data_IF_657150968281
#
_entry.id   IF_657150968281
#
_cell.length_a   1.000
_cell.length_b   1.000
_cell.length_c   1.000
_cell.angle_alpha   90.00
_cell.angle_beta   90.00
_cell.angle_gamma   90.00
#
_symmetry.space_group_name_H-M   'P 1'
#
loop_
_entity.id
_entity.type
_entity.pdbx_description
1 polymer ?
#
# COMPACT_ATOMS: atom_id res chain seq x y z
N UNK A 1 1.14 -0.29 -30.19
CA UNK A 1 0.94 -0.14 -28.51
C UNK A 1 0.27 1.30 -28.48
N UNK A 2 -0.82 1.15 -28.38
CA UNK A 2 -2.12 1.74 -28.01
C UNK A 2 -2.01 2.27 -27.35
N UNK A 3 -1.48 3.84 -26.79
CA UNK A 3 -2.20 4.45 -25.96
C UNK A 3 -3.32 4.99 -25.63
N UNK A 4 -4.19 4.69 -24.62
CA UNK A 4 -5.71 5.04 -24.20
C UNK A 4 -5.95 6.22 -24.03
N UNK A 5 -5.92 7.29 -24.34
CA UNK A 5 -6.16 8.72 -23.77
C UNK A 5 -7.86 8.40 -23.09
N UNK A 6 -7.77 8.29 -21.68
CA UNK A 6 -9.32 8.54 -21.45
C UNK A 6 -9.98 10.58 -21.37
N UNK A 7 -10.61 10.55 -21.76
CA UNK A 7 -10.75 12.13 -21.82
C UNK A 7 -12.11 11.78 -20.91
N UNK A 8 -12.33 12.20 -19.46
CA UNK A 8 -13.62 12.34 -18.85
C UNK A 8 -13.65 13.88 -18.47
N UNK A 9 -14.97 14.59 -19.22
CA UNK A 9 -15.34 15.70 -18.35
C UNK A 9 -15.87 16.18 -17.60
N UNK A 10 -15.65 16.50 -16.46
CA UNK A 10 -17.18 17.39 -15.85
C UNK A 10 -16.43 18.77 -15.43
N UNK A 11 -17.42 19.46 -15.90
CA UNK A 11 -16.78 20.98 -16.19
C UNK A 11 -16.65 21.62 -14.34
N UNK A 12 -15.15 22.72 -14.29
CA UNK A 12 -14.62 23.29 -13.61
C UNK A 12 -13.68 22.49 -13.00
N UNK A 13 -12.46 23.50 -13.26
CA UNK A 13 -10.69 23.30 -13.19
C UNK A 13 -10.28 23.23 -14.54
N UNK A 14 -9.02 23.29 -14.69
CA UNK A 14 -8.06 23.32 -15.98
C UNK A 14 -7.36 21.72 -15.37
N UNK A 15 -7.85 20.49 -16.00
CA UNK A 15 -8.05 18.93 -16.31
C UNK A 15 -6.58 18.56 -16.35
N UNK A 16 -5.11 18.42 -15.47
CA UNK A 16 -4.05 17.57 -15.38
C UNK A 16 -4.35 16.85 -15.73
N UNK A 17 -4.44 15.90 -17.33
CA UNK A 17 -4.87 14.65 -18.07
C UNK A 17 -3.93 14.03 -17.77
N UNK A 18 -4.10 13.16 -17.23
CA UNK A 18 -2.90 12.15 -16.37
C UNK A 18 -2.84 10.91 -17.29
N UNK A 19 -1.78 10.96 -17.92
CA UNK A 19 -1.95 9.60 -18.67
C UNK A 19 -1.59 8.15 -18.24
N UNK A 20 -2.49 7.32 -19.05
CA UNK A 20 -2.30 5.64 -18.44
C UNK A 20 -1.50 4.55 -19.40
N UNK A 21 -0.24 4.15 -18.94
CA UNK A 21 0.62 3.45 -19.41
C UNK A 21 0.03 1.70 -19.03
N UNK A 22 -0.21 0.60 -19.97
CA UNK A 22 0.03 -0.54 -19.58
C UNK A 22 1.34 -0.46 -19.57
N UNK A 23 1.67 -2.01 -18.65
CA UNK A 23 3.51 -2.40 -18.72
C UNK A 23 3.46 -3.94 -18.24
N UNK A 24 4.00 -4.39 -19.58
CA UNK A 24 3.56 -5.79 -19.53
C UNK A 24 4.98 -6.67 -18.70
N UNK A 25 4.06 -7.15 -17.40
CA UNK A 25 5.06 -7.91 -16.29
C UNK A 25 5.73 -9.27 -16.79
N UNK A 26 5.02 -9.99 -18.19
CA UNK A 26 4.87 -11.46 -18.07
C UNK A 26 4.88 -12.33 -17.38
N UNK A 27 3.90 -12.04 -16.22
CA UNK A 27 3.31 -12.95 -15.12
C UNK A 27 1.70 -12.80 -15.43
N UNK A 28 0.65 -13.90 -14.88
CA UNK A 28 -0.47 -13.93 -14.94
C UNK A 28 -0.70 -14.02 -12.99
N UNK A 29 0.35 -13.56 -12.02
CA UNK A 29 0.63 -13.51 -10.87
C UNK A 29 -0.16 -12.24 -10.23
N UNK A 30 -1.27 -12.91 -8.92
CA UNK A 30 -1.49 -11.21 -8.49
C UNK A 30 -1.05 -10.76 -7.96
N UNK A 31 -0.39 -9.36 -8.54
CA UNK A 31 0.38 -8.44 -8.04
C UNK A 31 -0.04 -7.80 -6.72
N UNK A 32 0.35 -8.30 -5.59
CA UNK A 32 -0.14 -7.79 -3.76
C UNK A 32 0.02 -6.09 -3.98
N UNK A 33 1.43 -6.45 -3.98
CA UNK A 33 2.70 -5.42 -3.59
C UNK A 33 3.47 -4.78 -4.61
N UNK A 34 3.67 -3.43 -4.34
CA UNK A 34 4.08 -2.72 -5.72
C UNK A 34 5.06 -1.41 -4.57
N UNK A 35 6.48 -1.45 -5.17
CA UNK A 35 7.21 -0.36 -4.32
C UNK A 35 7.82 0.18 -5.24
N UNK A 36 8.20 1.20 -5.82
CA UNK A 36 9.36 2.30 -6.37
C UNK A 36 10.24 2.77 -5.84
N UNK A 37 11.13 3.05 -5.68
CA UNK A 37 12.07 3.36 -4.90
C UNK A 37 12.76 5.04 -5.63
N UNK A 38 12.30 4.97 -6.99
CA UNK A 38 13.27 5.86 -8.04
C UNK A 38 11.91 5.66 -9.02
N UNK A 39 11.88 6.57 -9.84
CA UNK A 39 11.00 6.42 -11.04
C UNK A 39 11.69 5.34 -12.18
N UNK A 40 13.04 4.88 -11.95
CA UNK A 40 13.67 4.06 -12.57
C UNK A 40 13.62 2.33 -11.81
N UNK A 41 13.59 2.90 -10.59
CA UNK A 41 13.76 1.08 -9.97
C UNK A 41 12.54 0.87 -8.86
N UNK A 42 11.93 -0.37 -9.45
CA UNK A 42 10.96 -0.49 -9.05
C UNK A 42 10.61 -1.98 -8.57
N UNK A 43 9.81 -2.72 -7.77
CA UNK A 43 9.71 -3.95 -7.70
C UNK A 43 8.51 -3.97 -7.13
N UNK A 44 7.57 -5.29 -7.85
CA UNK A 44 6.11 -5.39 -7.38
C UNK A 44 5.94 -7.27 -7.36
N UNK A 45 5.29 -7.61 -6.08
CA UNK A 45 5.34 -9.00 -5.43
C UNK A 45 3.58 -9.63 -5.73
N UNK A 46 4.10 -10.53 -5.32
CA UNK A 46 2.08 -11.55 -5.32
C UNK A 46 2.19 -13.06 -5.28
N UNK A 47 1.25 -12.91 -5.78
CA UNK A 47 1.19 -14.79 -5.91
C UNK A 47 1.85 -16.16 -6.15
N UNK A 48 2.38 -16.85 -5.50
CA UNK A 48 2.90 -18.07 -6.64
C UNK A 48 4.69 -18.09 -5.88
N UNK A 49 4.89 -16.74 -4.78
CA UNK A 49 6.07 -16.11 -4.72
C UNK A 49 6.53 -14.91 -5.73
N UNK A 50 5.89 -15.02 -6.92
CA UNK A 50 6.16 -13.87 -7.87
C UNK A 50 6.72 -12.66 -7.37
N UNK A 51 7.92 -12.33 -7.61
CA UNK A 51 9.08 -11.27 -7.11
C UNK A 51 9.44 -10.91 -9.09
N UNK A 52 9.22 -9.90 -9.56
CA UNK A 52 9.38 -8.60 -10.26
C UNK A 52 10.30 -7.74 -10.24
N UNK A 53 11.22 -7.29 -11.07
CA UNK A 53 12.01 -6.04 -10.94
C UNK A 53 12.03 -5.37 -12.02
N UNK A 54 12.13 -3.94 -12.07
CA UNK A 54 12.90 -3.23 -12.81
C UNK A 54 13.93 -2.36 -12.81
N UNK A 55 14.35 -1.84 -13.80
CA UNK A 55 15.27 -0.89 -13.73
C UNK A 55 15.24 0.35 -14.52
N UNK A 56 14.07 0.43 -15.13
CA UNK A 56 13.68 1.45 -16.35
C UNK A 56 12.55 1.63 -16.74
N UNK A 57 12.13 2.22 -15.41
CA UNK A 57 10.83 2.47 -14.85
C UNK A 57 9.32 1.88 -15.35
N UNK A 58 9.53 -0.18 -15.56
CA UNK A 58 8.80 -0.41 -15.91
C UNK A 58 8.59 -0.82 -17.26
N UNK A 59 9.33 -0.44 -18.25
CA UNK A 59 9.54 -1.06 -20.22
C UNK A 59 9.42 -2.14 -19.78
N UNK A 60 10.59 -2.68 -18.71
CA UNK A 60 11.04 -4.18 -18.92
C UNK A 60 10.92 -5.13 -17.46
N UNK A 61 10.05 -5.71 -17.11
CA UNK A 61 10.09 -6.48 -15.44
C UNK A 61 10.91 -7.55 -15.78
N UNK A 62 11.73 -7.97 -15.17
CA UNK A 62 12.00 -9.40 -14.69
C UNK A 62 12.28 -10.00 -14.02
N UNK A 63 11.85 -11.58 -13.87
CA UNK A 63 11.43 -12.57 -12.70
C UNK A 63 12.39 -12.56 -11.77
N UNK A 64 12.87 -12.44 -10.40
CA UNK A 64 13.61 -12.38 -9.71
C UNK A 64 13.09 -13.86 -9.11
N UNK A 65 13.98 -15.31 -8.80
CA UNK A 65 13.58 -15.95 -7.76
C UNK A 65 13.68 -15.51 -6.17
N UNK A 66 12.10 -15.79 -5.68
CA UNK A 66 12.03 -16.08 -4.51
C UNK A 66 12.53 -16.41 -3.60
N UNK A 67 12.94 -17.57 -4.16
CA UNK A 67 12.89 -19.18 -3.16
C UNK A 67 11.54 -19.79 -2.04
N UNK A 68 10.56 -19.50 -2.55
CA UNK A 68 9.30 -19.92 -1.67
C UNK A 68 8.10 -19.95 -2.74
N UNK A 69 7.04 -20.83 -2.87
CA UNK A 69 5.83 -20.97 -3.78
C UNK A 69 4.99 -19.86 -2.76
N UNK A 70 4.91 -19.02 -1.93
CA UNK A 70 4.05 -18.26 -0.83
C UNK A 70 3.52 -17.16 -1.51
N UNK A 71 2.27 -16.64 -1.83
CA UNK A 71 2.10 -15.53 -1.78
C UNK A 71 2.52 -14.27 -0.94
N UNK A 72 3.12 -13.74 -2.08
CA UNK A 72 4.03 -12.26 -1.21
C UNK A 72 3.18 -11.40 -1.11
N UNK A 73 2.74 -10.15 -0.25
CA UNK A 73 1.74 -9.29 0.56
C UNK A 73 2.37 -8.05 -0.20
N UNK A 74 3.30 -7.63 0.58
CA UNK A 74 4.15 -6.63 0.57
C UNK A 74 5.64 -6.93 0.07
N UNK A 75 5.88 -5.27 -0.05
CA UNK A 75 7.76 -5.08 -0.72
C UNK A 75 7.87 -3.77 -0.29
N UNK A 76 9.12 -3.29 0.36
CA UNK A 76 9.57 -2.00 0.76
C UNK A 76 11.33 -2.10 0.52
N UNK A 77 11.79 -0.82 0.11
CA UNK A 77 13.01 -0.89 -0.27
C UNK A 77 13.37 0.62 0.64
N UNK A 78 14.39 0.37 1.73
CA UNK A 78 14.58 1.59 2.54
C UNK A 78 16.25 2.27 1.43
N UNK A 79 16.71 1.43 1.08
CA UNK A 79 18.01 2.36 -0.19
C UNK A 79 17.86 1.27 -0.87
N UNK A 80 18.52 1.91 -2.44
CA UNK A 80 18.65 0.83 -3.36
C UNK A 80 19.34 -0.57 -3.54
N UNK A 81 19.42 -1.04 -2.15
CA UNK A 81 20.16 -2.74 -1.68
C UNK A 81 19.31 -3.16 -1.12
N UNK A 82 18.98 -2.23 0.51
CA UNK A 82 18.45 -3.25 1.16
C UNK A 82 16.81 -3.16 0.99
N UNK A 83 16.17 -4.59 0.77
CA UNK A 83 14.59 -4.15 1.42
C UNK A 83 14.12 -5.39 1.57
N UNK A 84 12.84 -5.81 1.57
CA UNK A 84 12.33 -6.73 2.26
C UNK A 84 10.82 -6.93 1.97
N UNK A 85 10.54 -8.16 1.95
CA UNK A 85 9.11 -8.90 1.03
C UNK A 85 8.07 -9.68 2.74
N UNK A 86 7.02 -9.61 2.52
CA UNK A 86 6.02 -10.19 3.34
C UNK A 86 4.57 -11.23 3.03
N UNK A 87 4.54 -12.04 3.88
CA UNK A 87 3.39 -12.78 2.76
C UNK A 87 3.01 -14.49 3.98
N UNK A 88 2.21 -15.04 3.20
CA UNK A 88 1.74 -16.16 3.68
C UNK A 88 2.94 -16.90 4.34
N UNK A 89 1.93 -17.66 5.06
CA UNK A 89 2.78 -18.74 5.94
C UNK A 89 3.96 -18.52 6.76
N UNK A 90 3.91 -17.11 7.49
CA UNK A 90 5.09 -16.65 8.01
C UNK A 90 6.33 -15.80 7.27
N UNK A 91 5.79 -15.56 5.85
CA UNK A 91 6.72 -15.48 4.89
C UNK A 91 7.58 -14.02 5.22
N UNK A 92 8.75 -14.29 5.97
CA UNK A 92 9.45 -12.76 5.40
C UNK A 92 11.31 -12.66 5.08
N UNK A 93 11.30 -11.80 3.71
CA UNK A 93 12.77 -12.50 3.16
C UNK A 93 13.25 -10.89 3.26
N UNK A 94 14.77 -11.13 3.57
CA UNK A 94 15.54 -9.68 2.98
C UNK A 94 16.13 -9.92 1.96
N UNK A 95 16.78 -9.13 1.06
CA UNK A 95 17.45 -8.50 0.21
C UNK A 95 18.14 -8.06 0.60
N UNK A 96 19.85 -7.61 0.07
CA UNK A 96 20.92 -6.88 0.32
C UNK A 96 21.94 -6.38 -0.97
N UNK A 97 20.78 -6.74 -2.57
CA UNK A 97 21.59 -6.60 -3.47
C UNK A 97 20.33 -5.70 -4.29
N UNK A 98 19.26 -5.43 -3.58
CA UNK A 98 18.80 -4.27 -4.70
C UNK A 98 17.44 -5.32 -5.06
N UNK A 99 17.50 -6.56 -4.64
CA UNK A 99 16.23 -7.31 -4.66
C UNK A 99 16.95 -8.66 -5.89
N UNK A 100 18.34 -8.59 -5.97
CA UNK A 100 18.21 -9.61 -6.89
C UNK A 100 18.37 -11.05 -6.41
N UNK A 101 18.74 -11.28 -5.07
CA UNK A 101 18.62 -12.15 -4.05
C UNK A 101 17.77 -11.90 -2.98
N UNK A 102 16.78 -13.17 -2.24
CA UNK A 102 16.71 -12.95 -1.07
C UNK A 102 16.62 -13.92 -0.38
N UNK A 103 16.51 -13.73 1.33
CA UNK A 103 17.19 -14.66 1.95
C UNK A 103 16.15 -14.92 2.82
N UNK A 104 15.20 -15.90 3.09
CA UNK A 104 14.33 -15.82 4.47
C UNK A 104 14.81 -15.98 5.36
N UNK A 105 14.00 -14.95 6.85
CA UNK A 105 14.48 -14.92 7.96
C UNK A 105 13.77 -15.55 8.70
N UNK A 106 13.78 -15.92 9.73
CA UNK A 106 13.26 -16.93 10.69
C UNK A 106 12.30 -15.90 11.58
N UNK A 107 10.99 -16.90 11.48
CA UNK A 107 9.46 -15.99 12.44
C UNK A 107 8.87 -17.34 12.98
N UNK A 108 8.68 -17.77 14.07
CA UNK A 108 8.39 -18.94 14.62
C UNK A 108 6.67 -18.76 14.74
N UNK A 109 6.21 -18.24 13.38
CA UNK A 109 4.90 -17.89 13.41
C UNK A 109 4.39 -19.00 11.63
N UNK A 110 3.00 -19.11 11.10
CA UNK A 110 2.68 -19.31 10.11
C UNK A 110 1.84 -18.57 10.01
N UNK A 111 1.05 -17.35 10.68
CA UNK A 111 0.80 -16.44 10.26
C UNK A 111 0.93 -15.35 8.92
N UNK A 112 -0.66 -15.36 8.17
CA UNK A 112 0.21 -14.64 7.11
C UNK A 112 0.66 -13.38 7.14
N UNK A 113 1.18 -12.32 6.54
CA UNK A 113 1.63 -10.99 7.01
C UNK A 113 1.22 -10.19 5.92
N UNK A 114 0.50 -9.10 5.86
CA UNK A 114 0.16 -8.61 5.05
C UNK A 114 0.49 -6.74 4.85
N UNK A 115 0.82 -6.04 5.91
CA UNK A 115 2.01 -4.88 5.61
C UNK A 115 3.06 -5.04 6.63
N UNK A 116 4.15 -4.56 6.03
CA UNK A 116 5.09 -4.08 6.76
C UNK A 116 5.67 -2.61 6.37
N UNK A 117 6.44 -1.65 7.55
CA UNK A 117 7.15 -0.55 7.72
C UNK A 117 8.49 -0.78 7.71
N UNK A 118 9.46 -0.03 7.03
CA UNK A 118 10.90 0.04 7.88
C UNK A 118 11.41 1.72 8.67
N UNK A 119 11.83 1.94 9.37
CA UNK A 119 12.08 3.48 9.91
C UNK A 119 13.79 3.72 9.04
N UNK A 120 14.24 2.64 9.37
CA UNK A 120 15.94 2.35 8.97
C UNK A 120 16.27 1.13 8.18
N UNK A 121 17.82 1.14 7.94
CA UNK A 121 18.02 -0.75 7.98
C UNK A 121 17.88 -1.62 8.92
N UNK A 122 17.91 -1.34 9.94
CA UNK A 122 17.25 -1.72 11.18
C UNK A 122 16.49 -1.69 11.66
N UNK A 123 15.39 -1.22 12.37
CA UNK A 123 14.53 -0.96 12.68
C UNK A 123 13.13 -1.24 11.56
N UNK A 124 12.08 -2.00 11.75
CA UNK A 124 11.21 -2.34 10.91
C UNK A 124 10.13 -2.89 11.74
N UNK A 125 8.86 -3.04 11.46
CA UNK A 125 7.65 -3.81 11.52
C UNK A 125 6.88 -4.46 10.60
N UNK A 126 6.58 -5.26 11.23
CA UNK A 126 5.31 -6.44 9.89
C UNK A 126 3.89 -6.55 10.80
N UNK A 127 2.77 -6.83 9.93
CA UNK A 127 1.46 -6.98 10.73
C UNK A 127 0.80 -7.92 9.83
N UNK A 128 -0.32 -8.90 10.40
CA UNK A 128 -0.55 -9.83 10.23
C UNK A 128 -1.97 -10.29 10.50
N UNK A 129 -2.55 -11.59 10.31
CA UNK A 129 -3.53 -12.14 11.13
C UNK A 129 -3.64 -12.46 12.19
N UNK A 130 -4.74 -12.38 12.88
CA UNK A 130 -4.79 -12.87 13.95
C UNK A 130 -4.09 -12.04 15.06
N UNK A 131 -4.05 -10.35 14.77
CA UNK A 131 -3.61 -9.58 15.89
C UNK A 131 -2.42 -9.30 15.64
N UNK A 132 -1.43 -10.04 15.23
CA UNK A 132 0.13 -9.89 14.85
C UNK A 132 0.75 -8.86 15.08
N UNK A 133 1.51 -8.56 15.00
CA UNK A 133 2.64 -7.72 15.57
C UNK A 133 4.31 -7.91 15.66
N UNK A 134 4.92 -7.90 15.01
CA UNK A 134 6.01 -8.05 14.77
C UNK A 134 7.12 -6.99 14.52
N UNK A 135 8.36 -7.02 15.56
CA UNK A 135 9.56 -5.76 15.32
C UNK A 135 10.51 -6.53 15.17
N UNK A 136 11.47 -5.20 14.50
CA UNK A 136 12.95 -5.97 14.26
C UNK A 136 14.02 -4.40 14.68
N UNK A 137 15.05 -4.72 15.51
CA UNK A 137 16.08 -4.05 15.31
C UNK A 137 17.48 -3.69 15.20
N UNK A 138 17.14 -4.90 14.02
CA UNK A 138 18.64 -5.64 13.45
C UNK A 138 18.12 -6.08 12.30
N UNK A 139 17.35 -5.69 11.53
CA UNK A 139 16.87 -5.42 9.85
C UNK A 139 16.27 -7.00 9.40
N UNK A 140 15.83 -7.34 10.94
CA UNK A 140 14.96 -8.46 10.48
C UNK A 140 15.93 -10.26 10.76
N UNK A 141 16.73 -10.00 11.20
CA UNK A 141 18.12 -11.27 11.70
C UNK A 141 16.86 -11.76 12.84
N UNK A 142 16.42 -10.85 14.07
CA UNK A 142 15.41 -11.36 14.91
C UNK A 142 14.40 -10.41 14.94
N UNK A 143 13.12 -11.37 14.92
CA UNK A 143 11.78 -10.70 14.96
C UNK A 143 11.13 -10.47 16.80
N UNK A 144 10.24 -9.83 17.11
CA UNK A 144 9.83 -9.59 18.57
C UNK A 144 8.50 -9.44 18.35
N UNK A 145 7.90 -10.26 19.25
CA UNK A 145 6.46 -10.29 19.52
C UNK A 145 5.76 -9.00 19.87
N UNK A 146 4.89 -8.31 19.52
CA UNK A 146 4.57 -7.30 20.34
C UNK A 146 2.84 -7.37 20.57
N UNK A 147 2.17 -6.98 22.04
CA UNK A 147 0.93 -7.49 22.22
C UNK A 147 -0.15 -6.11 21.70
N UNK A 148 -0.65 -6.48 20.15
CA UNK A 148 -1.88 -5.83 19.71
C UNK A 148 -3.24 -5.36 20.69
N UNK A 149 -3.36 -6.55 21.57
CA UNK A 149 -4.68 -6.60 22.28
C UNK A 149 -6.18 -6.80 21.72
N UNK A 150 -5.58 -7.22 20.19
CA UNK A 150 -6.46 -7.90 19.24
C UNK A 150 -6.64 -8.77 18.29
N UNK A 151 -7.86 -9.87 18.16
CA UNK A 151 -7.68 -11.15 16.90
C UNK A 151 -7.88 -10.39 15.64
N UNK A 152 -8.36 -9.33 15.82
CA UNK A 152 -7.84 -8.98 14.23
C UNK A 152 -7.02 -8.69 13.19
N UNK A 153 -7.55 -9.16 12.01
CA UNK A 153 -6.35 -9.06 10.79
C UNK A 153 -5.85 -7.78 10.45
N UNK A 154 -5.05 -7.37 10.60
CA UNK A 154 -4.21 -5.87 10.12
C UNK A 154 -3.33 -6.08 8.95
N UNK A 155 -4.00 -5.28 8.46
CA UNK A 155 -3.64 -5.39 7.00
C UNK A 155 -2.53 -4.03 6.58
N UNK A 156 -3.01 -2.91 7.17
CA UNK A 156 -1.93 -1.61 7.14
C UNK A 156 -1.30 -0.94 8.11
N UNK A 157 0.17 -1.20 7.70
CA UNK A 157 1.30 -0.51 8.70
C UNK A 157 1.89 0.63 8.30
N UNK A 158 2.23 2.09 9.29
CA UNK A 158 3.17 2.83 8.66
C UNK A 158 3.38 3.65 10.10
N UNK A 159 4.99 3.90 9.44
CA UNK A 159 6.06 4.16 11.11
C UNK A 159 6.31 5.03 10.28
N UNK A 160 6.36 6.23 10.91
CA UNK A 160 7.03 7.99 10.53
C UNK A 160 7.99 8.38 11.10
N UNK A 161 8.45 7.58 12.25
CA UNK A 161 10.00 7.50 13.00
C UNK A 161 9.92 5.92 13.87
N UNK A 162 10.79 6.24 14.16
CA UNK A 162 10.72 4.68 15.54
C UNK A 162 10.66 4.38 16.49
N UNK A 163 9.78 5.78 17.03
CA UNK A 163 8.29 5.61 17.99
C UNK A 163 6.93 6.06 17.61
N UNK A 164 6.63 7.04 16.46
CA UNK A 164 5.24 6.57 16.13
C UNK A 164 4.76 5.68 14.93
N UNK A 165 4.17 5.19 15.25
CA UNK A 165 3.40 4.21 14.12
C UNK A 165 1.93 3.99 14.48
N UNK A 166 1.01 3.51 13.18
CA UNK A 166 -0.05 3.55 12.93
C UNK A 166 -0.35 1.76 12.16
N UNK A 167 -1.47 1.38 12.93
CA UNK A 167 -1.80 0.11 12.21
C UNK A 167 -3.53 0.10 12.01
N UNK A 168 -3.48 -0.60 11.15
CA UNK A 168 -5.68 -0.76 10.56
C UNK A 168 -5.52 -2.06 10.42
N UNK A 169 -7.20 -2.36 10.07
CA UNK A 169 -7.07 -3.85 10.32
C UNK A 169 -8.49 -3.98 9.96
N UNK A 170 -9.28 -5.12 10.31
CA UNK A 170 -10.12 -5.52 10.16
C UNK A 170 -11.20 -4.85 11.47
N UNK A 171 -12.72 -5.06 10.84
CA UNK A 171 -13.60 -4.69 12.10
C UNK A 171 -13.21 -3.07 12.80
N UNK A 172 -12.84 -2.15 12.02
CA UNK A 172 -12.52 -0.90 12.52
C UNK A 172 -11.32 -0.43 13.00
N UNK A 173 -10.40 -1.84 13.28
CA UNK A 173 -9.40 -1.81 14.23
C UNK A 173 -8.39 -0.55 13.86
N UNK A 174 -7.82 0.31 14.42
CA UNK A 174 -7.35 0.84 14.19
C UNK A 174 -5.83 1.33 15.94
N UNK A 175 -5.00 0.99 15.84
CA UNK A 175 -4.15 0.92 16.77
C UNK A 175 -3.22 2.22 16.67
N UNK A 176 -2.57 2.62 17.47
CA UNK A 176 -1.02 3.47 17.39
C UNK A 176 -0.24 3.19 18.97
N UNK A 177 0.68 3.79 18.00
CA UNK A 177 1.85 4.04 19.23
C UNK A 177 2.83 4.97 19.68
N UNK A 178 3.25 5.26 20.61
CA UNK A 178 4.52 6.51 20.31
C UNK A 178 5.60 5.80 21.20
N UNK A 179 5.76 4.57 21.42
CA UNK A 179 6.66 4.11 21.95
C UNK A 179 7.74 3.01 21.18
N UNK A 180 7.34 2.72 19.89
CA UNK A 180 7.80 2.06 18.38
C UNK A 180 7.03 0.57 18.89
N UNK A 181 5.88 0.58 19.33
CA UNK A 181 5.43 -1.08 19.84
C UNK A 181 5.17 -1.57 21.27
N UNK A 182 6.29 -0.66 22.06
CA UNK A 182 6.05 -1.21 23.56
C UNK A 182 4.60 -1.31 23.92
N UNK A 183 4.05 -0.40 23.52
CA UNK A 183 2.55 -0.61 23.62
C UNK A 183 1.57 -0.02 22.78
N UNK A 184 0.62 -0.64 22.34
CA UNK A 184 -0.56 -0.32 21.44
C UNK A 184 -2.06 0.27 21.80
N UNK A 185 -2.61 1.77 21.51
CA UNK A 185 -4.05 2.50 22.05
C UNK A 185 -4.44 2.00 20.74
N UNK A 186 -5.36 1.40 21.33
CA UNK A 186 -6.99 1.41 20.28
C UNK A 186 -7.44 2.91 20.50
N UNK A 187 -7.57 3.12 18.54
CA UNK A 187 -8.44 4.23 18.51
C UNK A 187 -9.92 4.26 17.92
N UNK A 188 -10.80 5.17 18.38
CA UNK A 188 -12.04 4.99 18.30
C UNK A 188 -12.01 5.43 16.62
N UNK A 189 -12.90 4.31 16.29
CA UNK A 189 -13.44 4.94 14.63
C UNK A 189 -15.01 4.24 14.48
N UNK A 190 -15.88 5.21 13.62
CA UNK A 190 -17.23 5.35 13.21
C UNK A 190 -17.26 3.76 12.80
N UNK A 191 -17.79 2.80 13.21
CA UNK A 191 -18.41 1.71 12.59
C UNK A 191 -17.82 0.33 11.97
N UNK A 192 -18.04 -0.50 11.70
CA UNK A 192 -17.05 -1.53 12.05
C UNK A 192 -16.75 -2.43 10.46
N UNK A 193 -16.15 -1.09 9.73
CA UNK A 193 -15.51 -0.97 8.43
C UNK A 193 -13.98 -2.01 8.21
N UNK A 194 -13.74 -2.86 7.46
CA UNK A 194 -12.85 -3.40 7.24
C UNK A 194 -11.61 -1.98 6.41
N UNK A 195 -10.71 -2.12 7.40
CA UNK A 195 -9.75 -0.99 6.93
C UNK A 195 -8.42 -1.38 6.25
N UNK A 196 -7.70 -0.77 4.84
CA UNK A 196 -6.96 -1.90 4.50
C UNK A 196 -5.25 -0.77 4.50
N UNK A 197 -5.27 0.27 4.01
CA UNK A 197 -4.25 0.78 4.22
C UNK A 197 -4.48 1.77 5.02
N UNK A 198 -3.36 2.43 5.81
CA UNK A 198 -2.81 3.86 5.75
C UNK A 198 -1.89 4.40 5.51
N UNK A 199 -2.27 5.82 5.28
CA UNK A 199 -1.06 6.72 4.91
C UNK A 199 -0.79 8.10 5.36
N UNK A 200 0.47 8.13 5.87
CA UNK A 200 0.63 9.60 6.30
C UNK A 200 1.29 10.58 5.69
N UNK A 201 1.43 11.58 5.21
CA UNK A 201 2.16 12.79 5.15
C UNK A 201 3.23 13.13 5.64
N UNK A 202 2.58 13.44 6.87
CA UNK A 202 3.29 14.06 7.93
C UNK A 202 3.23 13.99 9.45
N UNK A 203 3.59 14.24 10.37
CA UNK A 203 3.44 13.69 12.06
C UNK A 203 1.76 13.69 11.99
N UNK A 204 1.31 14.68 11.76
CA UNK A 204 -0.37 15.20 11.92
C UNK A 204 -1.45 14.71 10.84
N UNK A 205 -0.87 14.58 9.92
CA UNK A 205 -1.97 14.60 8.37
C UNK A 205 -2.12 12.79 7.80
N UNK A 206 -3.10 12.16 7.97
CA UNK A 206 -2.95 10.77 7.52
C UNK A 206 -4.33 10.55 7.03
N UNK A 207 -4.09 9.70 6.14
CA UNK A 207 -5.76 8.66 5.52
C UNK A 207 -5.67 7.39 5.91
N UNK A 208 -6.55 6.87 6.08
CA UNK A 208 -7.31 5.53 6.33
C UNK A 208 -8.22 5.06 4.87
N UNK A 209 -8.27 3.84 4.33
CA UNK A 209 -9.09 3.93 3.70
C UNK A 209 -9.51 2.21 3.65
N UNK A 210 -10.69 1.80 3.14
CA UNK A 210 -11.33 0.48 3.36
C UNK A 210 -12.43 0.20 2.38
N UNK A 211 -12.77 -0.74 2.84
CA UNK A 211 -14.02 -1.68 2.42
C UNK A 211 -15.48 -0.71 1.89
N UNK A 212 -16.45 -0.88 1.29
CA UNK A 212 -17.52 -0.01 1.21
C UNK A 212 -17.24 1.40 0.97
N UNK A 213 -16.29 1.84 -0.14
CA UNK A 213 -15.66 3.25 0.05
C UNK A 213 -15.36 4.27 1.43
N UNK A 214 -14.83 3.62 2.42
CA UNK A 214 -14.55 4.25 3.58
C UNK A 214 -13.18 4.80 3.51
N UNK A 215 -13.48 5.91 3.64
CA UNK A 215 -12.12 7.03 3.62
C UNK A 215 -12.42 7.96 5.22
N UNK A 216 -11.23 7.98 6.18
CA UNK A 216 -11.08 8.40 6.53
C UNK A 216 -9.92 9.02 6.88
N UNK A 217 -10.22 10.77 7.71
CA UNK A 217 -8.48 11.52 8.15
C UNK A 217 -8.36 12.07 9.02
N UNK A 218 -7.56 12.30 9.21
CA UNK A 218 -6.40 12.56 10.57
C UNK A 218 -6.05 14.01 10.21
N UNK A 219 -5.97 14.59 11.02
CA UNK A 219 -5.19 16.13 11.20
C UNK A 219 -4.64 16.64 12.42
N UNK A 220 -4.49 15.41 13.24
CA UNK A 220 -4.20 15.80 14.69
C UNK A 220 -3.12 14.02 15.07
N UNK A 221 -2.60 13.54 13.96
CA UNK A 221 -1.68 12.42 14.39
C UNK A 221 -2.68 11.05 14.19
N UNK A 222 -3.84 11.19 13.98
CA UNK A 222 -4.47 9.75 14.46
C UNK A 222 -5.01 9.74 15.55
N UNK A 223 -5.38 10.79 15.99
CA UNK A 223 -6.14 11.27 17.66
C UNK A 223 -7.62 10.89 17.32
N UNK A 224 -8.21 11.68 16.28
CA UNK A 224 -9.34 11.58 15.61
C UNK A 224 -9.69 11.55 14.04
N UNK A 225 -10.63 10.84 13.71
CA UNK A 225 -10.60 10.75 12.46
C UNK A 225 -11.88 10.62 12.08
N UNK A 226 -11.79 12.13 11.17
CA UNK A 226 -12.79 12.06 10.16
C UNK A 226 -13.55 11.69 8.96
N UNK A 227 -14.48 10.97 8.74
CA UNK A 227 -15.27 10.68 7.75
C UNK A 227 -15.37 11.12 6.44
N UNK A 228 -14.88 10.62 5.82
CA UNK A 228 -14.53 10.99 4.22
C UNK A 228 -15.44 10.41 3.22
N UNK A 229 -15.86 9.10 3.79
CA UNK A 229 -15.99 7.97 2.88
C UNK A 229 -17.41 8.82 1.91
N UNK A 230 -16.69 8.00 0.81
CA UNK A 230 -17.41 8.24 -0.67
C UNK A 230 -18.79 8.60 -0.45
N UNK A 231 -19.83 9.11 -0.79
CA UNK A 231 -21.16 9.40 -0.63
C UNK A 231 -21.63 8.50 -1.71
N UNK A 232 -22.67 7.49 -1.23
CA UNK A 232 -23.74 6.49 -2.23
C UNK A 232 -24.59 7.47 -2.54
N UNK A 233 -23.81 7.40 -4.34
CA UNK A 233 -25.35 8.32 -4.73
C UNK A 233 -26.07 7.21 -5.28
N UNK A 234 -27.46 7.73 -5.68
CA UNK A 234 -28.78 6.93 -5.82
C UNK A 234 -28.43 5.54 -7.04
N UNK A 235 -27.49 6.00 -8.07
CA UNK A 235 -27.08 4.85 -8.77
C UNK A 235 -25.67 4.13 -8.48
N UNK A 236 -25.36 4.23 -7.07
CA UNK A 236 -24.74 3.13 -6.52
C UNK A 236 -25.53 2.31 -6.11
N UNK A 237 -25.19 0.62 -6.86
CA UNK A 237 -25.65 -0.73 -6.24
C UNK A 237 -24.77 -1.16 -5.27
N UNK A 238 -23.35 -0.94 -5.23
CA UNK A 238 -22.12 -1.14 -4.38
C UNK A 238 -21.44 -0.46 -4.43
N UNK A 239 -20.57 0.24 -3.03
CA UNK A 239 -19.65 1.09 -2.99
C UNK A 239 -18.13 0.07 -3.00
N UNK A 240 -17.48 0.56 -3.93
CA UNK A 240 -16.29 0.01 -4.63
C UNK A 240 -15.21 -0.10 -3.26
N UNK A 241 -14.37 -1.34 -2.68
CA UNK A 241 -13.91 -1.12 -1.68
C UNK A 241 -12.39 -0.19 -2.07
N UNK A 242 -11.93 0.28 -0.78
CA UNK A 242 -10.31 1.06 -1.25
C UNK A 242 -9.40 0.23 -0.71
N UNK A 243 -8.54 0.13 -1.70
CA UNK A 243 -7.66 -1.08 -1.40
C UNK A 243 -6.04 -0.02 -1.12
N UNK A 244 -5.58 0.93 -1.83
CA UNK A 244 -4.23 2.17 -1.49
C UNK A 244 -4.54 3.35 -1.91
N UNK A 245 -4.38 4.29 -0.37
CA UNK A 245 -4.12 5.87 -0.50
C UNK A 245 -2.46 5.77 -0.42
N UNK A 246 -2.31 7.15 -1.49
CA UNK A 246 -1.16 7.64 -1.50
C UNK A 246 -1.14 8.97 -2.29
N UNK A 247 -0.95 10.31 -1.38
CA UNK A 247 -0.71 11.35 -1.27
C UNK A 247 0.96 11.89 -2.46
N UNK A 248 0.89 12.65 -3.40
CA UNK A 248 2.34 13.34 -4.23
C UNK A 248 2.81 14.46 -3.89
N UNK A 249 1.56 15.31 -2.93
CA UNK A 249 1.90 16.26 -2.26
C UNK A 249 0.67 16.53 -0.99
N UNK A 250 0.83 17.81 -0.54
CA UNK A 250 -0.37 17.82 0.61
C UNK A 250 -1.50 18.21 0.13
N UNK A 251 -1.97 18.50 -1.05
CA UNK A 251 -2.92 18.50 -1.35
C UNK A 251 -3.60 17.49 -2.83
N UNK A 252 -2.86 16.95 -3.63
CA UNK A 252 -2.90 15.68 -4.24
C UNK A 252 -3.11 14.67 -4.48
N UNK A 253 -3.67 13.82 -3.88
CA UNK A 253 -3.83 12.00 -3.64
C UNK A 253 -4.74 11.46 -4.60
N UNK A 254 -4.31 10.37 -4.06
CA UNK A 254 -4.78 9.13 -4.78
C UNK A 254 -5.44 7.66 -4.08
N UNK A 255 -6.19 7.20 -4.69
CA UNK A 255 -6.80 5.88 -4.47
C UNK A 255 -6.94 4.86 -5.35
N UNK A 256 -6.34 3.60 -5.46
CA UNK A 256 -6.95 2.73 -5.96
C UNK A 256 -8.06 1.46 -5.70
N UNK A 257 -8.48 0.85 -6.38
CA UNK A 257 -9.43 -0.08 -5.53
C UNK A 257 -10.20 -1.39 -6.48
N UNK A 258 -10.96 -2.09 -6.20
CA UNK A 258 -11.63 -3.15 -6.87
C UNK A 258 -11.85 -2.53 -8.12
N UNK A 259 -11.97 -3.64 -9.33
CA UNK A 259 -12.65 -3.46 -10.91
C UNK A 259 -11.78 -1.69 -11.56
N UNK A 260 -10.65 -1.84 -10.66
CA UNK A 260 -9.46 -1.29 -11.35
C UNK A 260 -9.74 0.24 -11.03
N UNK A 261 -11.05 0.66 -10.39
CA UNK A 261 -11.43 1.64 -9.83
C UNK A 261 -10.19 3.23 -9.06
N UNK A 262 -10.37 4.14 -9.78
CA UNK A 262 -9.15 5.13 -9.19
C UNK A 262 -10.18 6.39 -8.90
N UNK A 263 -9.55 7.18 -7.61
CA UNK A 263 -10.35 8.49 -7.24
C UNK A 263 -8.93 9.28 -6.86
N UNK A 264 -9.05 10.59 -7.22
CA UNK A 264 -8.34 11.61 -6.80
C UNK A 264 -8.84 12.88 -6.31
N UNK A 265 -8.06 12.70 -4.97
CA UNK A 265 -8.16 14.77 -4.99
C UNK A 265 -6.97 15.40 -5.00
N UNK A 266 -7.68 16.93 -5.23
CA UNK A 266 -6.91 18.00 -4.86
C UNK A 266 -7.25 19.21 -3.67
N UNK A 267 -7.61 18.39 -2.95
CA UNK A 267 -7.33 19.33 -1.99
C UNK A 267 -7.72 18.57 -0.58
N UNK A 268 -6.60 18.15 -0.64
CA UNK A 268 -5.74 17.72 0.82
C UNK A 268 -6.94 16.36 1.63
N UNK A 269 -7.61 16.06 0.16
CA UNK A 269 -8.34 14.37 0.80
C UNK A 269 -10.24 15.28 1.50
N UNK A 270 -10.56 16.31 1.12
CA UNK A 270 -11.45 16.71 1.69
C UNK A 270 -12.91 16.12 0.64
N UNK A 271 -11.98 16.31 -0.67
CA UNK A 271 -13.14 15.45 -1.47
C UNK A 271 -12.38 14.37 -2.51
N UNK A 272 -13.22 13.58 -2.63
CA UNK A 272 -12.51 12.45 -4.13
C UNK A 272 -13.59 12.72 -5.19
N UNK A 273 -12.66 12.38 -6.32
CA UNK A 273 -13.49 12.30 -7.72
C UNK A 273 -12.85 11.20 -8.28
N UNK A 274 -14.03 10.16 -8.77
CA UNK A 274 -13.60 9.53 -9.40
C UNK A 274 -13.02 9.95 -10.49
N UNK A 275 -12.01 8.75 -10.98
CA UNK A 275 -11.59 9.22 -12.28
C UNK A 275 -11.70 8.05 -13.06
N UNK A 276 -12.87 7.27 -12.98
CA UNK A 276 -12.89 5.74 -13.83
C UNK A 276 -12.24 4.63 -13.03
N UNK A 277 -12.63 3.17 -14.08
CA UNK A 277 -11.74 2.38 -14.10
C UNK A 277 -10.42 2.35 -14.99
N UNK A 278 -9.06 2.12 -14.43
CA UNK A 278 -7.93 2.02 -15.67
C UNK A 278 -7.66 0.70 -15.97
N UNK A 279 -8.05 0.19 -15.19
CA UNK A 279 -7.80 -1.64 -15.52
C UNK A 279 -9.33 -2.31 -15.57
N UNK A 280 -9.51 -3.28 -15.95
CA UNK A 280 -10.92 -4.39 -15.75
C UNK A 280 -10.54 -5.34 -14.32
N UNK A 281 -9.58 -5.01 -13.27
CA UNK A 281 -9.41 -5.85 -12.31
C UNK A 281 -9.13 -5.35 -11.69
N UNK A 282 -8.91 -5.64 -9.80
CA UNK A 282 -8.91 -5.01 -8.70
C UNK A 282 -6.91 -4.73 -8.68
N UNK A 283 -6.69 -3.72 -8.01
CA UNK A 283 -5.52 -2.99 -7.85
C UNK A 283 -5.03 -2.68 -6.51
N UNK A 284 -4.01 -3.52 -6.28
CA UNK A 284 -3.57 -3.99 -4.84
C UNK A 284 -2.66 -2.95 -4.31
N UNK A 285 -1.76 -2.56 -5.26
CA UNK A 285 -0.71 -2.05 -5.21
C UNK A 285 -0.14 -0.25 -5.97
N UNK A 286 -0.06 0.64 -5.18
CA UNK A 286 0.08 2.34 -5.49
C UNK A 286 1.35 2.57 -4.79
N UNK A 287 2.29 3.71 -5.66
CA UNK A 287 3.30 3.97 -5.62
C UNK A 287 3.44 5.24 -6.43
N UNK A 288 4.45 6.55 -5.63
CA UNK A 288 4.22 7.62 -6.33
C UNK A 288 6.12 7.68 -5.92
N UNK A 289 6.99 7.58 -6.56
CA UNK A 289 8.81 7.88 -6.09
C UNK A 289 8.54 9.56 -6.44
N UNK A 290 7.64 10.29 -7.15
CA UNK A 290 7.56 11.44 -7.79
C UNK A 290 6.55 12.13 -7.70
N UNK A 291 6.53 13.31 -7.31
CA UNK A 291 4.67 14.13 -7.64
C UNK A 291 4.63 13.91 -9.28
N UNK A 292 4.77 13.10 -10.13
CA UNK A 292 4.52 13.04 -11.50
C UNK A 292 4.17 12.01 -12.01
N UNK A 293 5.34 10.92 -11.68
CA UNK A 293 4.88 9.34 -12.10
C UNK A 293 4.89 8.54 -10.91
N UNK A 294 3.28 7.77 -11.12
CA UNK A 294 3.44 6.59 -10.30
C UNK A 294 2.79 5.39 -11.38
N UNK A 295 2.71 4.23 -10.23
CA UNK A 295 2.51 2.92 -10.77
C UNK A 295 1.30 1.93 -9.92
N UNK A 296 0.51 1.74 -10.57
CA UNK A 296 -0.11 0.70 -9.81
C UNK A 296 -0.27 -0.82 -10.21
N UNK A 297 -0.55 -1.68 -9.13
CA UNK A 297 -0.60 -3.25 -9.76
C UNK A 297 -1.64 -4.31 -9.11
N UNK A 298 -2.03 -5.15 -10.06
CA UNK A 298 -3.28 -5.99 -9.45
C UNK A 298 -3.65 -7.12 -9.79
N UNK A 299 -4.81 -8.01 -10.25
CA UNK A 299 -5.00 -9.07 -10.81
C UNK A 299 -4.25 -9.21 -12.05
N UNK A 300 -4.61 -10.78 -12.55
CA UNK A 300 -3.69 -11.09 -13.89
C UNK A 300 -2.20 -11.01 -14.35
N UNK A 301 -1.41 -9.98 -13.60
CA UNK A 301 0.10 -9.62 -13.56
C UNK A 301 -0.40 -8.12 -14.23
N UNK A 302 -1.65 -7.76 -14.28
CA UNK A 302 -1.72 -5.62 -14.78
C UNK A 302 -0.78 -5.27 -13.41
N UNK A 303 0.02 -4.57 -14.06
CA UNK A 303 0.74 -3.30 -13.94
C UNK A 303 0.64 -2.05 -14.77
N UNK A 304 0.40 -1.15 -14.18
CA UNK A 304 -0.23 0.64 -15.53
C UNK A 304 1.19 1.35 -14.46
N UNK A 305 1.25 2.57 -15.27
CA UNK A 305 2.09 3.15 -15.52
C UNK A 305 1.22 4.66 -15.35
N UNK A 306 0.85 5.65 -14.38
CA UNK A 306 0.68 6.99 -14.07
C UNK A 306 1.33 7.57 -14.33
N UNK A 307 1.16 9.06 -15.39
CA UNK A 307 1.77 10.16 -15.19
C UNK A 307 0.96 11.67 -15.39
N UNK A 308 1.06 12.31 -14.65
CA UNK A 308 0.64 13.89 -15.03
C UNK A 308 1.08 14.53 -15.66
N UNK A 309 0.29 14.68 -17.24
CA UNK A 309 0.90 15.57 -18.43
C UNK A 309 1.56 16.83 -17.50
N UNK A 310 2.62 17.22 -18.72
CA UNK A 310 3.12 18.77 -18.22
C UNK A 310 2.06 19.39 -18.91
#
# INVERSE_FOLDING_TARGET
MLAVLVRVSPLWAADSVFTITPQLSHTQAVLMGLYFRTPLLGWAVGSGGAILKTVDGGKNWKKVVSGTGASLSAVFFIDDKQGWVVGANGTIQRSQDGGNTWQAQRVDTQVSFFGLSFVSSSEGWVVGGNGTILSTKDGGVHWVDQTSKTNAALYGVQFLTSQHGTVVGAVGTVLMTDDGGATWNPQEMQGSVTLFDVYFSDASTGWVVGNAGAIFQTTDGGHQWIDRTLPCTRTCTKLTDLLRVRFIDPQTGWIVGERGMVYRTTDSGFTWIEQGAIAKVSLFGLTFPTGTEGWASGENGTIVRLSTGH
#
